data_IF_255072401558
#
_entry.id   IF_255072401558
#
_cell.length_a   1.000
_cell.length_b   1.000
_cell.length_c   1.000
_cell.angle_alpha   90.00
_cell.angle_beta   90.00
_cell.angle_gamma   90.00
#
_symmetry.space_group_name_H-M   'P 1'
#
loop_
_entity.id
_entity.type
_entity.pdbx_description
1 polymer ?
#
# COMPACT_ATOMS: atom_id res chain seq x y z
N UNK A 1 -5.95 -0.14 35.02
CA UNK A 1 -5.24 -0.02 33.91
C UNK A 1 -4.97 -1.25 33.16
N UNK A 2 -5.87 -2.05 32.24
CA UNK A 2 -5.55 -3.01 31.66
C UNK A 2 -4.56 -2.79 30.29
N UNK A 3 -3.71 -3.79 30.72
CA UNK A 3 -2.58 -3.80 29.67
C UNK A 3 -3.17 -4.76 28.39
N UNK A 4 -3.20 -3.92 27.11
CA UNK A 4 -3.84 -4.23 25.90
C UNK A 4 -2.79 -5.32 25.19
N UNK A 5 -2.49 -6.96 25.44
CA UNK A 5 -2.02 -7.59 24.76
C UNK A 5 -1.78 -7.16 23.40
N UNK A 6 -0.54 -6.82 22.90
CA UNK A 6 -0.06 -6.76 22.03
C UNK A 6 -1.13 -7.69 21.18
N UNK A 7 -1.91 -7.54 19.97
CA UNK A 7 -2.11 -8.53 19.15
C UNK A 7 -1.29 -8.86 18.17
N UNK A 8 -0.84 -9.22 17.57
CA UNK A 8 0.45 -9.50 16.68
C UNK A 8 -0.31 -8.39 14.94
N UNK A 9 0.55 -7.85 14.41
CA UNK A 9 0.48 -6.88 13.58
C UNK A 9 -0.61 -7.58 12.51
N UNK A 10 -1.31 -8.90 12.13
CA UNK A 10 -1.95 -9.81 11.49
C UNK A 10 -3.38 -10.04 11.92
N UNK A 11 -3.57 -9.79 13.09
CA UNK A 11 -4.82 -10.19 13.76
C UNK A 11 -6.24 -9.37 13.88
N UNK A 12 -7.02 -9.51 14.15
CA UNK A 12 -8.16 -8.91 14.46
C UNK A 12 -7.84 -7.23 15.41
N UNK A 13 -8.30 -6.47 15.20
CA UNK A 13 -8.26 -4.22 15.33
C UNK A 13 -8.85 -4.72 16.61
N UNK A 14 -10.06 -6.28 17.04
CA UNK A 14 -10.65 -5.38 18.35
C UNK A 14 -10.31 -6.63 19.04
N UNK A 15 -9.55 -7.90 19.08
CA UNK A 15 -9.35 -8.58 19.91
C UNK A 15 -7.89 -9.69 19.84
N UNK A 16 -7.26 -9.13 18.76
CA UNK A 16 -5.75 -9.72 18.31
C UNK A 16 -6.30 -11.25 17.98
N UNK A 17 -7.14 -11.75 17.92
CA UNK A 17 -7.46 -12.89 17.54
C UNK A 17 -7.43 -13.86 16.00
N UNK A 18 -7.15 -14.55 15.60
CA UNK A 18 -7.13 -15.15 13.88
C UNK A 18 -8.12 -14.66 13.18
N UNK A 19 -7.72 -13.73 12.39
CA UNK A 19 -8.94 -14.44 10.79
C UNK A 19 -9.50 -14.98 10.24
N UNK A 20 -10.49 -15.31 10.15
CA UNK A 20 -11.40 -16.34 8.95
C UNK A 20 -11.86 -15.86 8.23
N UNK A 21 -11.57 -16.97 7.09
CA UNK A 21 -12.00 -16.47 5.76
C UNK A 21 -12.84 -17.17 4.96
N UNK A 22 -13.84 -16.64 4.73
CA UNK A 22 -15.21 -17.21 4.19
C UNK A 22 -15.27 -17.64 2.65
N UNK A 23 -15.16 -18.71 1.94
CA UNK A 23 -15.49 -18.89 0.99
C UNK A 23 -16.71 -17.66 0.05
N UNK A 24 -17.91 -17.43 0.78
CA UNK A 24 -18.75 -16.92 -0.03
C UNK A 24 -19.03 -15.83 1.11
N UNK A 25 -19.19 -15.10 0.55
CA UNK A 25 -19.28 -13.32 1.22
C UNK A 25 -20.77 -13.31 2.54
N UNK A 26 -20.33 -13.08 3.33
CA UNK A 26 -21.68 -12.78 4.74
C UNK A 26 -21.42 -11.65 5.04
N UNK A 27 -22.84 -11.23 5.70
CA UNK A 27 -23.14 -10.31 5.62
C UNK A 27 -22.45 -9.72 7.37
N UNK A 28 -21.66 -8.50 7.53
CA UNK A 28 -20.76 -8.04 8.23
C UNK A 28 -21.36 -6.51 8.65
N UNK A 29 -21.35 -6.50 10.25
CA UNK A 29 -21.12 -4.94 10.91
C UNK A 29 -19.99 -4.14 11.41
N UNK A 30 -19.50 -3.43 10.41
CA UNK A 30 -18.35 -2.87 11.52
C UNK A 30 -18.17 -2.38 13.20
N UNK A 31 -17.81 -3.04 13.68
CA UNK A 31 -17.62 -2.82 15.17
C UNK A 31 -17.36 -1.08 15.34
N UNK A 32 -16.75 -0.56 15.17
CA UNK A 32 -16.47 1.20 14.83
C UNK A 32 -17.44 2.41 14.48
N UNK A 33 -18.11 2.02 13.52
CA UNK A 33 -18.91 2.89 12.54
C UNK A 33 -20.20 2.53 12.07
N UNK A 34 -20.72 0.68 12.93
CA UNK A 34 -22.03 0.40 12.35
C UNK A 34 -22.41 -0.30 11.03
N UNK A 35 -21.44 0.79 10.09
CA UNK A 35 -21.49 0.06 8.41
C UNK A 35 -21.61 -1.55 8.61
N UNK A 36 -22.77 -1.81 7.45
CA UNK A 36 -22.99 -2.87 7.05
C UNK A 36 -22.51 -3.10 5.74
N UNK A 37 -21.76 -4.10 5.52
CA UNK A 37 -21.59 -4.96 4.32
C UNK A 37 -21.18 -6.19 3.91
N UNK A 38 -20.56 -6.71 3.04
CA UNK A 38 -20.25 -8.12 2.44
C UNK A 38 -18.92 -8.45 2.44
N UNK A 39 -18.59 -9.57 3.03
CA UNK A 39 -16.96 -9.38 3.63
C UNK A 39 -16.94 -11.05 3.78
N UNK A 40 -15.61 -11.11 3.03
CA UNK A 40 -15.04 -12.66 3.06
C UNK A 40 -14.39 -12.77 4.09
N UNK A 41 -13.99 -11.79 5.34
CA UNK A 41 -13.70 -12.33 6.59
C UNK A 41 -13.84 -11.55 7.90
N UNK A 42 -13.97 -12.57 8.93
CA UNK A 42 -14.31 -11.71 10.11
C UNK A 42 -13.09 -12.41 10.96
N UNK A 43 -13.40 -12.20 12.55
CA UNK A 43 -12.37 -13.01 13.67
C UNK A 43 -13.44 -14.31 14.23
N UNK A 44 -12.76 -15.28 14.47
CA UNK A 44 -13.20 -16.15 15.64
C UNK A 44 -14.59 -15.57 15.89
N UNK A 45 -14.26 -14.51 16.65
CA UNK A 45 -15.54 -13.89 18.05
C UNK A 45 -16.65 -13.14 17.01
N UNK A 46 -16.32 -13.47 15.61
CA UNK A 46 -17.29 -12.08 14.95
C UNK A 46 -16.79 -11.00 14.51
N UNK A 47 -15.88 -10.09 15.42
CA UNK A 47 -15.65 -8.90 14.64
C UNK A 47 -15.26 -8.88 13.77
N UNK A 48 -15.81 -7.82 12.78
CA UNK A 48 -15.49 -7.36 11.89
C UNK A 48 -15.01 -5.36 11.62
N UNK A 49 -14.11 -5.57 10.81
CA UNK A 49 -13.80 -3.60 10.80
C UNK A 49 -13.82 -3.34 8.95
N UNK A 50 -14.74 -2.83 9.02
CA UNK A 50 -14.61 -1.98 7.12
C UNK A 50 -13.51 -1.67 7.30
N UNK A 51 -13.11 -1.39 5.96
CA UNK A 51 -12.04 -1.24 4.59
C UNK A 51 -11.19 0.39 5.22
N UNK A 52 -12.67 1.31 5.54
CA UNK A 52 -12.32 2.32 6.12
C UNK A 52 -11.80 2.69 7.53
N UNK A 53 -12.49 2.14 8.22
CA UNK A 53 -12.39 2.41 10.18
C UNK A 53 -11.19 1.50 9.95
N UNK A 54 -10.82 0.59 9.18
CA UNK A 54 -9.13 -0.29 9.56
C UNK A 54 -8.50 0.66 8.70
N UNK A 55 -8.14 1.51 8.03
CA UNK A 55 -7.55 1.93 6.68
C UNK A 55 -7.23 3.60 8.29
N UNK A 56 -8.03 4.04 9.26
CA UNK A 56 -8.04 5.70 9.60
C UNK A 56 -6.58 5.88 9.57
N UNK A 57 -6.01 5.69 11.08
CA UNK A 57 -5.07 5.94 11.79
C UNK A 57 -3.79 5.45 10.90
N UNK A 58 -3.97 4.33 9.98
CA UNK A 58 -2.73 4.14 9.01
C UNK A 58 -2.35 5.57 7.57
N UNK A 59 -3.68 6.16 7.75
CA UNK A 59 -3.42 7.18 6.00
C UNK A 59 -3.02 8.42 7.07
N UNK A 60 -3.56 8.65 8.85
CA UNK A 60 -2.87 9.92 9.26
C UNK A 60 -1.30 9.40 9.50
N UNK A 61 -0.88 8.62 9.89
CA UNK A 61 0.66 8.37 9.96
C UNK A 61 1.27 8.44 8.62
N UNK A 62 0.53 7.67 7.26
CA UNK A 62 1.26 8.38 5.85
C UNK A 62 1.22 9.53 5.73
N UNK A 63 -0.03 10.24 5.99
CA UNK A 63 0.08 11.43 5.37
C UNK A 63 1.23 12.51 6.24
N UNK A 64 1.08 12.33 7.44
CA UNK A 64 2.13 13.15 8.51
C UNK A 64 3.73 13.01 8.02
N UNK A 65 4.09 10.97 8.02
CA UNK A 65 5.28 11.28 7.88
C UNK A 65 5.84 12.03 6.30
N UNK A 66 5.09 11.72 5.31
CA UNK A 66 5.32 12.08 3.57
C UNK A 66 5.31 13.96 3.53
N UNK A 67 4.19 14.59 4.88
CA UNK A 67 4.38 16.26 5.00
C UNK A 67 5.40 16.22 5.85
N UNK A 68 6.21 15.49 6.65
CA UNK A 68 7.94 15.93 7.72
C UNK A 68 8.35 15.89 6.68
N UNK A 69 8.82 14.17 5.79
CA UNK A 69 10.54 13.76 5.50
C UNK A 69 10.78 14.74 4.29
N UNK A 70 12.13 14.92 4.70
CA UNK A 70 12.82 15.07 3.10
C UNK A 70 13.64 14.15 2.12
N UNK A 71 13.03 12.96 2.48
CA UNK A 71 13.84 12.27 1.92
C UNK A 71 13.43 11.92 0.54
N UNK A 72 14.24 11.53 -0.45
CA UNK A 72 14.22 11.01 -2.01
C UNK A 72 13.98 9.83 -2.21
N UNK A 73 14.56 8.86 -1.52
CA UNK A 73 14.31 7.80 -1.38
C UNK A 73 12.76 7.37 -1.16
N UNK A 74 11.61 6.88 -2.25
CA UNK A 74 10.19 6.23 -1.90
C UNK A 74 10.36 4.70 -1.22
N UNK A 75 11.65 4.10 -0.82
CA UNK A 75 11.89 3.12 -0.50
C UNK A 75 12.02 3.10 1.26
N UNK A 76 13.08 4.41 1.18
CA UNK A 76 12.97 4.54 2.77
C UNK A 76 11.93 5.31 3.38
N UNK A 77 11.29 6.06 2.71
CA UNK A 77 9.95 6.60 3.19
C UNK A 77 9.13 5.43 3.74
N UNK A 78 8.34 4.83 2.55
CA UNK A 78 7.85 3.09 2.99
C UNK A 78 8.44 2.51 3.92
N UNK A 79 9.39 2.30 4.40
CA UNK A 79 10.09 1.64 5.37
C UNK A 79 9.77 2.42 6.30
N UNK A 80 10.02 3.65 6.65
CA UNK A 80 9.50 4.36 7.78
C UNK A 80 8.44 4.59 8.47
N UNK A 81 7.49 4.61 7.06
CA UNK A 81 5.69 4.36 6.93
C UNK A 81 5.47 3.22 7.57
N UNK A 82 5.99 1.78 7.17
CA UNK A 82 5.63 0.63 7.59
C UNK A 82 6.05 -0.01 9.21
N UNK A 83 7.41 1.05 9.77
CA UNK A 83 7.53 0.62 11.00
C UNK A 83 6.42 1.39 11.66
N UNK A 84 5.54 2.22 11.73
CA UNK A 84 4.40 2.90 11.80
C UNK A 84 3.65 1.00 12.69
N UNK A 85 3.01 1.22 14.49
CA UNK A 85 1.84 0.58 14.81
C UNK A 85 0.52 0.11 13.86
N UNK A 86 -0.07 1.09 13.37
CA UNK A 86 -1.52 1.73 12.53
C UNK A 86 -1.06 0.72 10.59
N UNK A 87 0.31 0.16 10.69
CA UNK A 87 0.43 0.02 9.37
C UNK A 87 0.37 -1.61 9.55
N UNK A 88 -0.82 -2.22 9.49
CA UNK A 88 -0.70 -3.68 9.69
C UNK A 88 0.18 -4.26 8.57
N UNK A 89 0.51 -5.80 8.80
CA UNK A 89 1.19 -6.41 7.50
C UNK A 89 0.21 -6.52 6.23
N UNK A 90 -1.36 -6.88 6.61
CA UNK A 90 -1.89 -6.56 5.54
C UNK A 90 -3.38 -5.59 5.86
N UNK A 91 -3.03 -4.79 4.74
CA UNK A 91 -4.35 -3.86 4.87
C UNK A 91 -4.14 -2.47 3.99
N UNK A 92 -5.54 -2.32 3.73
CA UNK A 92 -6.03 -1.25 2.91
C UNK A 92 -4.98 -0.03 2.73
N UNK A 93 -4.54 0.13 3.92
CA UNK A 93 -3.82 1.54 3.57
C UNK A 93 -2.32 1.46 2.59
N UNK A 94 -1.87 0.60 2.50
CA UNK A 94 -0.93 0.24 1.33
C UNK A 94 -1.21 0.39 0.13
N UNK A 95 -2.90 0.68 -0.12
CA UNK A 95 -3.29 1.75 -1.34
C UNK A 95 -2.82 3.28 -1.85
N UNK A 96 -2.49 3.56 -0.97
CA UNK A 96 -2.52 5.04 -0.65
C UNK A 96 -1.14 4.86 -0.29
N UNK A 97 0.02 4.76 0.48
CA UNK A 97 1.01 4.36 0.99
C UNK A 97 2.30 4.32 -0.40
N UNK A 98 2.02 3.91 -1.21
CA UNK A 98 2.97 3.64 -2.31
C UNK A 98 2.91 4.89 -3.56
N UNK A 99 1.62 5.21 -3.65
CA UNK A 99 1.56 6.35 -4.18
C UNK A 99 2.03 7.78 -3.89
N UNK A 100 1.99 7.70 -2.00
CA UNK A 100 2.27 9.19 -1.09
C UNK A 100 3.73 9.37 -0.95
N UNK A 101 4.57 8.06 -0.38
CA UNK A 101 5.73 7.75 -0.85
C UNK A 101 6.52 8.35 -1.99
N UNK A 102 6.00 7.99 -3.51
CA UNK A 102 6.28 8.32 -4.76
C UNK A 102 6.41 9.24 -4.61
N UNK A 103 4.97 10.27 -4.58
CA UNK A 103 4.77 11.68 -4.68
C UNK A 103 5.49 12.34 -3.93
N UNK A 104 5.50 11.76 -2.48
CA UNK A 104 6.78 12.65 -1.87
C UNK A 104 8.28 13.22 -2.29
N UNK A 105 8.76 11.55 -2.76
CA UNK A 105 10.10 11.95 -3.22
C UNK A 105 10.42 12.12 -4.59
N UNK A 106 9.36 12.76 -5.62
CA UNK A 106 8.95 13.52 -6.14
C UNK A 106 9.22 14.88 -5.85
N UNK A 107 8.44 15.24 -4.98
CA UNK A 107 8.35 16.93 -4.45
C UNK A 107 9.82 16.99 -4.09
N UNK A 108 10.18 16.22 -3.30
CA UNK A 108 11.96 16.42 -2.61
C UNK A 108 12.86 16.48 -3.86
N UNK A 109 13.01 16.07 -5.30
CA UNK A 109 13.42 15.90 -6.04
C UNK A 109 13.41 17.05 -6.84
N UNK A 110 12.43 18.16 -6.61
CA UNK A 110 11.88 18.90 -7.40
C UNK A 110 11.21 19.27 -8.14
N UNK A 111 10.22 18.24 -7.80
CA UNK A 111 9.28 18.16 -8.78
C UNK A 111 7.95 19.13 -8.45
N UNK A 112 7.78 20.23 -9.61
CA UNK A 112 6.52 21.48 -9.10
C UNK A 112 5.06 20.59 -9.15
N UNK A 113 5.06 20.19 -7.80
CA UNK A 113 3.55 19.32 -7.56
C UNK A 113 3.43 20.46 -5.96
N UNK A 114 2.44 20.80 -5.83
CA UNK A 114 1.76 20.78 -4.45
C UNK A 114 1.74 19.01 -4.00
N UNK A 115 2.41 18.95 -2.68
CA UNK A 115 2.48 17.51 -2.21
C UNK A 115 1.27 17.62 -1.51
N UNK A 116 0.22 18.10 -0.76
CA UNK A 116 -0.46 18.39 0.36
C UNK A 116 -1.61 18.17 -0.86
N UNK A 117 -1.80 18.85 -1.82
CA UNK A 117 -3.04 18.39 -2.35
C UNK A 117 -2.66 17.11 -3.49
N UNK A 118 -1.57 17.04 -3.53
CA UNK A 118 -1.32 15.44 -4.37
C UNK A 118 -1.13 14.72 -3.61
N UNK A 119 -1.00 14.58 -2.41
CA UNK A 119 -1.12 13.48 -1.08
C UNK A 119 -3.07 13.33 -0.70
N UNK A 120 -3.66 14.09 -0.68
CA UNK A 120 -5.26 14.66 -0.72
C UNK A 120 -5.69 13.65 -1.76
N UNK A 121 -5.41 13.86 -3.15
CA UNK A 121 -5.86 13.20 -4.10
C UNK A 121 -5.62 11.76 -3.95
N UNK A 122 -4.82 11.74 -3.83
CA UNK A 122 -4.00 9.72 -3.41
C UNK A 122 -4.77 9.36 -2.36
N UNK A 123 -5.20 9.82 -1.63
CA UNK A 123 -5.91 9.09 -0.20
C UNK A 123 -6.90 9.18 -0.44
N UNK A 124 -7.54 10.24 -1.85
CA UNK A 124 -9.06 9.79 -2.03
C UNK A 124 -9.25 8.77 -3.45
N UNK A 125 -8.40 9.34 -3.96
CA UNK A 125 -8.26 7.98 -5.38
C UNK A 125 -8.13 6.45 -4.94
N UNK A 126 -7.10 6.09 -4.02
CA UNK A 126 -6.46 5.01 -3.93
C UNK A 126 -7.38 4.48 -2.72
N UNK A 127 -8.33 5.53 -1.77
CA UNK A 127 -9.63 4.94 -1.03
C UNK A 127 -11.01 4.20 -2.15
N UNK A 128 -11.14 4.34 -3.10
CA UNK A 128 -12.04 4.31 -4.12
C UNK A 128 -11.94 2.97 -4.75
N UNK A 129 -10.85 2.59 -5.18
CA UNK A 129 -10.70 1.24 -5.66
C UNK A 129 -11.36 0.34 -4.83
N UNK A 130 -11.94 -0.31 -5.65
CA UNK A 130 -13.11 -1.62 -4.95
C UNK A 130 -12.68 -3.08 -4.55
N UNK A 131 -13.20 -3.25 -3.43
CA UNK A 131 -13.09 -4.34 -2.42
C UNK A 131 -12.88 -5.51 -3.71
N UNK A 132 -13.91 -5.61 -4.55
CA UNK A 132 -13.87 -6.67 -5.59
C UNK A 132 -12.93 -7.12 -6.09
N UNK A 133 -11.88 -6.43 -6.25
CA UNK A 133 -10.52 -6.66 -7.09
C UNK A 133 -9.74 -7.30 -6.63
N UNK A 134 -10.27 -7.84 -5.02
CA UNK A 134 -9.19 -8.77 -3.96
C UNK A 134 -9.63 -10.32 -4.48
N UNK A 135 -10.85 -10.70 -4.89
CA UNK A 135 -11.44 -11.80 -5.41
C UNK A 135 -11.28 -12.36 -6.65
N UNK A 136 -10.58 -11.51 -7.44
CA UNK A 136 -10.15 -11.40 -9.13
C UNK A 136 -8.73 -11.48 -8.60
N UNK A 137 -7.88 -12.08 -8.09
CA UNK A 137 -6.38 -12.11 -7.68
C UNK A 137 -5.93 -11.05 -7.77
N UNK A 138 -6.47 -9.88 -8.14
CA UNK A 138 -5.80 -8.65 -8.51
C UNK A 138 -5.58 -7.71 -7.42
N UNK A 139 -4.19 -7.44 -7.29
CA UNK A 139 -4.06 -6.90 -5.92
C UNK A 139 -4.10 -5.21 -6.15
N UNK A 140 -5.14 -4.20 -5.75
CA UNK A 140 -5.50 -3.18 -6.01
C UNK A 140 -4.19 -2.05 -5.29
N UNK A 141 -2.84 -2.49 -5.19
CA UNK A 141 -1.73 -1.69 -4.58
C UNK A 141 -1.18 -1.68 -6.27
N UNK A 142 -1.52 -2.57 -6.94
CA UNK A 142 -0.65 -1.92 -8.34
C UNK A 142 -1.34 -0.66 -9.09
N UNK A 143 -2.38 -0.39 -8.93
CA UNK A 143 -3.70 0.71 -9.64
C UNK A 143 -2.64 1.89 -8.82
N UNK A 144 -2.13 1.67 -7.53
CA UNK A 144 -1.47 2.96 -6.42
C UNK A 144 0.10 3.59 -7.59
N UNK A 145 -0.01 3.28 -8.18
CA UNK A 145 1.48 3.54 -9.06
C UNK A 145 1.04 4.46 -10.27
N UNK A 146 -0.45 3.63 -10.98
CA UNK A 146 -1.34 4.52 -12.31
C UNK A 146 -1.61 5.32 -11.52
N UNK A 147 -2.24 6.07 -10.38
CA UNK A 147 -2.55 6.83 -9.77
C UNK A 147 -1.56 7.73 -9.13
N UNK A 148 -0.46 8.02 -8.59
CA UNK A 148 0.71 8.07 -8.32
C UNK A 148 0.75 9.10 -10.01
N UNK A 149 0.93 8.42 -11.00
CA UNK A 149 1.96 9.27 -12.29
C UNK A 149 0.56 9.71 -12.79
N UNK A 150 -0.56 9.62 -12.39
CA UNK A 150 -2.41 10.37 -13.34
C UNK A 150 -1.99 11.53 -12.58
N UNK A 151 -1.68 12.15 -11.18
CA UNK A 151 -1.64 13.23 -10.10
C UNK A 151 -0.82 13.82 -10.67
N UNK A 152 0.88 13.26 -10.54
CA UNK A 152 2.11 13.70 -11.28
C UNK A 152 2.03 14.44 -12.74
N UNK A 153 1.19 13.90 -13.65
CA UNK A 153 1.11 14.18 -14.85
C UNK A 153 -0.05 15.35 -15.30
N UNK A 154 -0.93 15.12 -14.14
CA UNK A 154 -2.36 16.05 -14.71
C UNK A 154 -3.38 15.25 -15.14
N UNK A 155 -3.05 13.84 -15.60
CA UNK A 155 -3.88 13.20 -16.45
C UNK A 155 -5.25 12.99 -15.86
N UNK A 156 -6.10 13.29 -17.04
CA UNK A 156 -7.54 12.78 -17.49
C UNK A 156 -7.72 11.66 -18.15
N UNK A 157 -9.21 11.29 -17.99
CA UNK A 157 -9.67 10.12 -19.17
C UNK A 157 -9.75 11.13 -20.19
N UNK A 158 -9.71 12.20 -20.71
CA UNK A 158 -9.10 12.67 -22.15
C UNK A 158 -8.06 12.96 -22.64
N UNK A 159 -7.56 12.60 -21.12
CA UNK A 159 -5.58 12.96 -21.71
C UNK A 159 -5.39 12.00 -23.00
N UNK A 160 -4.53 12.31 -23.58
CA UNK A 160 -3.62 11.00 -24.61
C UNK A 160 -2.63 10.08 -23.65
N UNK A 161 -1.25 11.36 -23.85
CA UNK A 161 0.13 10.71 -23.43
C UNK A 161 -0.28 10.32 -22.27
N UNK A 162 -0.54 11.13 -21.08
CA UNK A 162 -0.49 11.21 -19.57
C UNK A 162 -1.15 10.19 -19.43
N UNK A 163 -2.83 9.80 -19.89
CA UNK A 163 -3.41 8.57 -19.80
C UNK A 163 -2.82 7.15 -19.92
N UNK A 164 -1.95 7.45 -21.36
CA UNK A 164 -1.06 5.95 -21.66
C UNK A 164 -0.34 5.61 -20.83
N UNK A 165 0.38 7.09 -20.42
CA UNK A 165 1.95 6.78 -19.27
C UNK A 165 1.06 6.13 -18.09
N UNK A 166 0.05 6.68 -17.52
CA UNK A 166 -0.42 5.85 -16.37
C UNK A 166 -0.82 4.75 -16.49
N UNK A 167 -1.33 4.14 -17.48
CA UNK A 167 -1.45 2.88 -17.99
C UNK A 167 -0.21 1.79 -17.74
N UNK A 168 0.66 2.30 -18.48
CA UNK A 168 2.30 1.98 -18.85
C UNK A 168 2.48 1.67 -17.25
N UNK A 169 2.48 3.03 -16.33
CA UNK A 169 3.42 2.79 -14.83
C UNK A 169 2.30 1.39 -14.14
N UNK A 170 0.97 1.36 -14.36
CA UNK A 170 0.38 0.08 -13.70
C UNK A 170 0.75 -1.20 -14.30
N UNK A 171 0.67 -1.20 -15.55
CA UNK A 171 1.14 -2.39 -16.27
C UNK A 171 2.48 -2.72 -15.84
N UNK A 172 3.09 -1.81 -16.02
CA UNK A 172 4.99 -2.06 -15.67
C UNK A 172 4.95 -3.27 -13.58
N UNK A 173 4.29 -2.20 -13.20
CA UNK A 173 4.27 -2.59 -11.65
C UNK A 173 3.69 -4.06 -11.15
N UNK A 174 2.75 -4.29 -12.06
CA UNK A 174 1.79 -5.80 -12.57
C UNK A 174 2.71 -6.59 -12.99
N UNK A 175 3.16 -6.34 -14.24
CA UNK A 175 4.18 -7.75 -14.39
C UNK A 175 5.57 -7.89 -13.73
N UNK A 176 6.18 -7.15 -13.02
CA UNK A 176 7.05 -7.29 -12.16
C UNK A 176 6.72 -7.97 -10.65
N UNK A 177 5.55 -7.19 -9.86
CA UNK A 177 5.07 -8.46 -9.20
C UNK A 177 4.54 -9.86 -9.39
N UNK A 178 4.07 -10.23 -10.81
CA UNK A 178 3.65 -11.37 -11.52
C UNK A 178 4.50 -11.71 -11.48
N UNK A 179 6.08 -11.07 -12.03
CA UNK A 179 7.03 -12.37 -12.18
C UNK A 179 7.82 -13.22 -11.14
N UNK A 180 7.73 -12.34 -10.07
CA UNK A 180 7.94 -12.73 -8.33
C UNK A 180 7.17 -14.04 -7.53
N UNK A 181 5.56 -13.81 -8.59
CA UNK A 181 4.42 -14.87 -7.94
C UNK A 181 4.14 -15.18 -6.62
N UNK A 182 2.75 -15.44 -5.87
CA UNK A 182 2.34 -15.45 -4.71
C UNK A 182 3.02 -16.54 -3.61
N UNK A 183 2.43 -16.81 -2.82
CA UNK A 183 1.46 -15.89 -2.01
C UNK A 183 1.42 -14.55 -1.95
N UNK A 184 0.20 -13.48 -1.43
CA UNK A 184 0.35 -12.29 -1.80
C UNK A 184 1.20 -11.79 -0.65
N UNK A 185 1.90 -10.24 -0.65
CA UNK A 185 2.51 -10.65 0.40
C UNK A 185 2.91 -8.41 0.22
N UNK A 186 1.96 -7.42 0.99
CA UNK A 186 1.92 -6.17 0.85
C UNK A 186 3.00 -5.32 0.76
N UNK A 187 4.00 -5.52 1.56
CA UNK A 187 5.29 -4.99 1.58
C UNK A 187 6.21 -5.72 0.67
N UNK A 188 6.69 -6.92 0.25
CA UNK A 188 7.25 -7.08 -1.27
C UNK A 188 6.53 -6.52 -2.29
N UNK A 189 5.44 -6.60 -2.67
CA UNK A 189 4.48 -5.86 -3.49
C UNK A 189 4.18 -4.44 -3.79
N UNK A 190 4.97 -3.96 -2.32
CA UNK A 190 4.85 -2.26 -2.39
C UNK A 190 6.68 -1.98 -2.62
N UNK A 191 7.12 -2.97 -2.43
CA UNK A 191 8.64 -2.53 -2.53
C UNK A 191 9.13 -2.50 -4.18
N UNK A 192 8.54 -3.82 -5.14
CA UNK A 192 8.57 -3.77 -6.11
C UNK A 192 8.00 -2.60 -6.79
N UNK A 193 6.98 -2.32 -6.64
CA UNK A 193 6.23 -1.24 -7.57
C UNK A 193 6.75 -0.20 -7.13
N UNK A 194 7.35 0.26 -5.94
CA UNK A 194 7.90 1.18 -6.01
C UNK A 194 9.37 1.64 -6.67
N UNK A 195 9.91 0.80 -7.08
CA UNK A 195 10.96 0.04 -7.74
C UNK A 195 10.93 0.75 -9.30
N UNK A 196 9.97 0.18 -9.88
CA UNK A 196 8.96 -0.01 -10.68
C UNK A 196 8.95 1.70 -11.66
N UNK A 197 8.33 2.32 -10.75
CA UNK A 197 7.36 2.97 -11.08
C UNK A 197 8.88 4.27 -10.73
N UNK A 198 9.72 4.29 -10.07
CA UNK A 198 10.98 5.39 -9.98
C UNK A 198 11.61 5.10 -11.17
N UNK A 199 12.19 4.14 -11.71
CA UNK A 199 12.40 3.66 -13.09
C UNK A 199 11.96 4.32 -14.19
N UNK A 200 10.30 4.37 -14.56
CA UNK A 200 9.80 4.44 -15.19
C UNK A 200 9.68 6.07 -14.92
N UNK A 201 9.83 6.47 -14.01
CA UNK A 201 9.87 8.30 -13.73
C UNK A 201 10.69 8.75 -14.17
N UNK A 202 11.60 8.18 -14.10
CA UNK A 202 13.41 9.07 -14.53
C UNK A 202 12.94 8.90 -15.91
N UNK A 203 13.05 7.76 -16.79
CA UNK A 203 12.46 7.60 -18.17
C UNK A 203 12.07 8.16 -18.45
N UNK A 204 10.18 8.60 -18.20
CA UNK A 204 9.53 9.11 -18.65
C UNK A 204 9.44 10.72 -18.92
N UNK A 205 9.95 11.06 -17.76
CA UNK A 205 9.74 12.79 -16.71
C UNK A 205 11.25 13.27 -16.76
N UNK A 206 12.29 12.32 -16.50
CA UNK A 206 13.49 13.15 -16.44
C UNK A 206 13.87 12.87 -14.35
N UNK A 207 12.84 12.54 -13.64
CA UNK A 207 12.79 12.74 -12.41
C UNK A 207 13.44 11.69 -11.78
N UNK A 208 14.66 11.60 -11.18
CA UNK A 208 15.17 10.78 -10.85
C UNK A 208 15.70 10.79 -9.19
N UNK A 209 14.54 9.95 -8.75
CA UNK A 209 14.72 9.62 -7.68
C UNK A 209 15.97 8.95 -6.58
N UNK A 210 16.27 8.67 -5.67
CA UNK A 210 17.23 7.89 -4.88
C UNK A 210 16.63 6.52 -4.68
N UNK A 211 17.20 5.32 -5.26
CA UNK A 211 17.25 3.90 -4.60
C UNK A 211 18.15 3.48 -3.80
N UNK A 212 17.47 2.54 -3.07
CA UNK A 212 18.91 1.94 -2.32
C UNK A 212 19.45 0.80 -3.59
N UNK A 213 21.03 0.64 -2.60
CA UNK A 213 21.41 -0.54 -3.80
C UNK A 213 20.63 -1.79 -3.34
N UNK A 214 19.94 -2.28 -2.59
CA UNK A 214 19.52 -3.39 -1.80
C UNK A 214 18.27 -2.66 -0.72
N UNK A 215 17.18 -3.94 -1.14
CA UNK A 215 16.07 -3.80 -0.68
C UNK A 215 15.64 -5.09 0.44
N UNK A 216 15.98 -4.30 2.14
CA UNK A 216 15.63 -5.33 3.02
C UNK A 216 14.69 -5.59 3.46
N UNK A 217 13.84 -6.45 3.15
CA UNK A 217 12.40 -6.89 4.10
C UNK A 217 12.67 -6.98 5.99
N UNK A 218 12.12 -6.28 6.73
CA UNK A 218 12.27 -6.65 7.80
C UNK A 218 10.85 -7.26 9.31
N UNK A 219 10.40 -7.40 7.56
CA UNK A 219 8.84 -8.04 7.80
C UNK A 219 8.69 -9.48 8.00
N UNK A 220 9.48 -10.39 7.95
CA UNK A 220 9.37 -11.51 7.11
C UNK A 220 8.93 -12.50 8.59
N UNK A 221 8.56 -12.45 10.10
CA UNK A 221 8.49 -12.88 10.90
C UNK A 221 7.17 -12.67 11.19
N UNK A 222 6.51 -11.62 10.48
CA UNK A 222 4.88 -11.05 11.11
C UNK A 222 4.15 -11.51 9.63
N UNK A 223 4.43 -12.26 8.93
CA UNK A 223 3.86 -12.32 7.48
C UNK A 223 3.99 -14.19 7.25
N UNK A 224 2.89 -14.91 7.62
CA UNK A 224 2.81 -16.08 8.28
C UNK A 224 2.98 -16.79 6.63
N UNK A 225 3.02 -16.14 5.65
CA UNK A 225 2.89 -16.59 4.00
C UNK A 225 4.16 -16.10 3.59
N UNK A 226 5.06 -15.91 4.26
CA UNK A 226 6.30 -15.36 3.64
C UNK A 226 6.82 -16.43 2.91
N UNK A 227 7.66 -15.72 1.42
CA UNK A 227 8.23 -16.46 0.19
C UNK A 227 9.79 -16.50 1.04
N UNK A 228 10.34 -16.16 2.07
CA UNK A 228 11.54 -16.56 2.47
C UNK A 228 12.54 -16.40 1.72
N UNK A 229 13.59 -17.28 1.62
CA UNK A 229 14.50 -17.33 0.49
C UNK A 229 14.18 -16.98 -0.76
N UNK A 230 12.88 -17.44 -1.17
CA UNK A 230 12.17 -17.17 -2.55
C UNK A 230 11.98 -15.70 -3.15
N UNK A 231 11.95 -14.81 -1.95
CA UNK A 231 11.53 -13.20 -1.84
C UNK A 231 12.57 -12.59 -2.02
N UNK A 232 12.96 -11.99 -3.28
CA UNK A 232 14.31 -11.01 -3.27
C UNK A 232 14.53 -10.16 -2.26
N UNK A 233 13.68 -9.11 -1.44
CA UNK A 233 13.83 -8.77 -0.02
C UNK A 233 14.11 -9.69 1.05
N UNK A 234 14.29 -10.56 1.00
CA UNK A 234 14.74 -11.74 2.06
C UNK A 234 15.57 -12.29 2.47
N UNK A 235 16.62 -11.25 3.34
CA UNK A 235 17.93 -11.42 4.06
C UNK A 235 18.05 -12.79 5.50
N UNK A 236 17.37 -13.55 5.94
CA UNK A 236 16.94 -14.44 6.79
C UNK A 236 17.04 -13.25 8.18
N UNK A 237 16.50 -13.99 9.00
CA UNK A 237 16.19 -13.58 10.71
C UNK A 237 17.60 -12.19 10.42
N UNK A 238 16.89 -11.37 10.64
CA UNK A 238 17.84 -10.18 11.36
C UNK A 238 17.98 -10.02 12.69
#
# INVERSE_FOLDING_TARGET
MEEKKKGGRGGCLVCGQELVYCQEAVDMTCVFCGKKEKSHASCREGHYVCDACHAKKGLEAIRALCLETSLKDPVAIVQQIMADPYIYMHGPEHHVMAGAALLTACHNCGAGLDLEEALRQMEERGSQVPAALRVLGMLRRRVSTGIYMSILTGATPLSGNSWGLSNRMTARALDAIGRIGGPRCCKRDTFTALKEAALLTEEELGIQMELPEEIICTFSGENQQCLRKKCPYYKGKV
#
